data_IF_304715820248
#
_entry.id   IF_304715820248
#
_cell.length_a   1.000
_cell.length_b   1.000
_cell.length_c   1.000
_cell.angle_alpha   90.00
_cell.angle_beta   90.00
_cell.angle_gamma   90.00
#
_symmetry.space_group_name_H-M   'P 1'
#
loop_
_entity.id
_entity.type
_entity.pdbx_description
1 polymer ?
#
# COMPACT_ATOMS: atom_id res chain seq x y z
N UNK A 1 28.46 -54.23 -34.10
CA UNK A 1 27.35 -53.46 -34.75
C UNK A 1 26.57 -54.74 -33.73
N UNK A 2 25.78 -54.35 -32.82
CA UNK A 2 25.26 -54.74 -31.55
C UNK A 2 24.61 -54.87 -30.92
N UNK A 3 23.02 -54.83 -31.05
CA UNK A 3 22.39 -53.75 -29.86
C UNK A 3 22.43 -54.82 -28.53
N UNK A 4 21.83 -54.40 -27.24
CA UNK A 4 20.86 -55.26 -26.26
C UNK A 4 21.09 -54.33 -25.42
N UNK A 5 19.32 -54.85 -24.97
CA UNK A 5 18.30 -53.95 -24.33
C UNK A 5 17.73 -55.09 -22.73
N UNK A 6 17.63 -53.68 -21.90
CA UNK A 6 16.86 -53.97 -21.05
C UNK A 6 17.51 -53.58 -19.50
N UNK A 7 16.53 -52.57 -19.10
CA UNK A 7 15.53 -52.48 -18.40
C UNK A 7 15.97 -52.71 -16.68
N UNK A 8 15.27 -51.56 -15.87
CA UNK A 8 14.18 -51.34 -15.12
C UNK A 8 14.19 -49.94 -14.19
N UNK A 9 13.29 -49.48 -14.90
CA UNK A 9 11.79 -49.05 -13.85
C UNK A 9 12.86 -47.84 -12.53
N UNK A 10 13.23 -46.83 -12.35
CA UNK A 10 13.36 -46.35 -10.98
C UNK A 10 12.66 -44.42 -11.08
N UNK A 11 12.13 -44.55 -12.14
CA UNK A 11 11.43 -42.96 -12.49
C UNK A 11 9.89 -42.55 -11.90
N UNK A 12 9.62 -42.74 -10.46
CA UNK A 12 8.54 -42.24 -9.68
C UNK A 12 8.80 -42.01 -8.31
N UNK A 13 10.15 -41.66 -7.99
CA UNK A 13 10.14 -41.04 -6.44
C UNK A 13 10.64 -39.71 -6.79
N UNK A 14 11.43 -39.50 -7.80
CA UNK A 14 12.40 -38.29 -7.57
C UNK A 14 11.05 -36.85 -8.36
N UNK A 15 10.21 -37.34 -8.48
CA UNK A 15 9.34 -36.00 -8.81
C UNK A 15 7.95 -35.99 -7.91
N UNK A 16 7.67 -36.64 -6.55
CA UNK A 16 7.44 -35.89 -5.39
C UNK A 16 8.26 -34.31 -4.44
N UNK A 17 9.39 -34.50 -4.70
CA UNK A 17 10.13 -33.64 -3.77
C UNK A 17 10.04 -32.29 -4.05
N UNK A 18 9.96 -32.16 -5.52
CA UNK A 18 10.16 -30.94 -6.27
C UNK A 18 9.04 -29.91 -5.75
N UNK A 19 7.36 -30.29 -5.60
CA UNK A 19 6.36 -29.37 -5.44
C UNK A 19 6.69 -28.54 -4.04
N UNK A 20 7.45 -28.76 -2.97
CA UNK A 20 7.13 -28.14 -1.69
C UNK A 20 7.97 -26.93 -1.38
N UNK A 21 9.12 -26.77 -2.63
CA UNK A 21 9.61 -25.25 -3.06
C UNK A 21 9.28 -24.26 -3.47
N UNK A 22 7.82 -24.44 -3.98
CA UNK A 22 7.20 -23.50 -4.99
C UNK A 22 5.68 -23.46 -4.80
N UNK A 23 5.72 -23.55 -3.87
CA UNK A 23 3.95 -23.45 -3.25
C UNK A 23 3.80 -22.54 -2.11
N UNK A 24 4.31 -21.23 -1.74
CA UNK A 24 4.38 -20.26 -0.99
C UNK A 24 4.31 -19.31 -2.18
N UNK A 25 3.46 -18.99 -2.82
CA UNK A 25 3.32 -17.77 -3.18
C UNK A 25 2.37 -17.26 -2.41
N UNK A 26 2.52 -17.02 -0.85
CA UNK A 26 2.13 -16.61 0.26
C UNK A 26 2.80 -15.17 -0.37
N UNK A 27 1.59 -14.43 -0.37
CA UNK A 27 1.47 -12.93 -0.74
C UNK A 27 2.08 -12.58 0.61
N UNK A 28 3.36 -12.52 0.83
CA UNK A 28 4.19 -12.08 2.17
C UNK A 28 3.76 -10.35 1.99
N UNK A 29 2.72 -10.25 2.53
CA UNK A 29 2.40 -8.76 3.19
C UNK A 29 3.69 -8.90 4.81
N UNK A 30 5.36 -9.01 4.18
CA UNK A 30 5.95 -8.39 5.06
C UNK A 30 5.18 -6.91 5.87
N UNK A 31 4.36 -7.14 7.28
CA UNK A 31 4.24 -6.22 7.88
C UNK A 31 5.21 -4.66 7.69
N UNK A 32 5.65 -4.16 6.80
CA UNK A 32 6.43 -2.94 6.88
C UNK A 32 7.37 -2.70 8.61
N UNK A 33 8.43 -2.94 8.97
CA UNK A 33 8.42 -2.83 10.65
C UNK A 33 8.88 -1.58 10.15
N UNK A 34 8.16 -0.63 10.69
CA UNK A 34 8.09 0.59 11.05
C UNK A 34 9.10 1.09 12.03
N UNK A 35 10.07 0.46 12.06
CA UNK A 35 11.05 0.88 13.28
C UNK A 35 12.43 1.09 12.14
N UNK A 36 12.82 2.67 12.72
CA UNK A 36 13.84 3.84 11.84
C UNK A 36 13.35 3.77 10.33
N UNK A 37 12.20 4.40 9.98
CA UNK A 37 12.18 5.72 9.30
C UNK A 37 12.58 6.94 9.46
N UNK A 38 12.48 7.59 8.40
CA UNK A 38 12.87 9.00 8.53
C UNK A 38 11.55 9.87 9.07
N UNK A 39 10.68 9.32 9.09
CA UNK A 39 9.57 9.88 10.12
C UNK A 39 9.63 10.58 11.09
N UNK A 40 8.72 11.71 11.48
CA UNK A 40 8.74 12.34 12.70
C UNK A 40 8.30 11.46 13.94
N UNK A 41 8.87 11.41 15.28
CA UNK A 41 7.86 10.73 16.43
C UNK A 41 6.72 10.95 16.50
N UNK A 42 5.99 10.02 15.98
CA UNK A 42 4.08 9.91 16.67
C UNK A 42 3.92 9.83 15.20
N UNK A 43 4.77 10.13 14.17
CA UNK A 43 3.96 10.67 12.57
C UNK A 43 2.64 9.00 12.87
N UNK A 44 3.23 7.42 12.63
CA UNK A 44 2.55 6.81 12.38
C UNK A 44 1.50 6.61 13.43
N UNK A 45 1.60 7.02 14.63
CA UNK A 45 0.77 6.38 15.52
C UNK A 45 -0.18 7.53 15.15
N UNK A 46 -0.26 8.91 14.70
CA UNK A 46 -1.24 9.80 14.37
C UNK A 46 -1.80 9.84 12.27
N UNK A 47 -1.07 9.06 12.04
CA UNK A 47 -1.37 8.29 10.81
C UNK A 47 -2.35 7.15 10.92
N UNK A 48 -2.05 6.58 11.97
CA UNK A 48 -2.92 5.23 12.07
C UNK A 48 -4.34 5.68 13.36
N UNK A 49 -4.29 7.08 13.61
CA UNK A 49 -5.41 7.14 14.54
C UNK A 49 -6.33 8.04 13.46
N UNK A 50 -5.80 8.84 12.85
CA UNK A 50 -6.56 9.79 12.06
C UNK A 50 -6.98 9.50 10.82
N UNK A 51 -7.91 10.49 10.25
CA UNK A 51 -8.63 10.59 9.06
C UNK A 51 -7.80 11.56 8.03
N UNK A 52 -7.43 10.71 7.37
CA UNK A 52 -6.99 12.09 5.83
C UNK A 52 -7.92 11.97 4.93
N UNK A 53 -8.66 13.43 4.82
CA UNK A 53 -9.75 13.38 3.70
C UNK A 53 -8.76 14.29 2.36
N UNK A 54 -9.16 13.76 1.44
CA UNK A 54 -8.83 14.56 0.17
C UNK A 54 -10.28 14.93 -0.33
N UNK A 55 -9.99 16.38 -0.29
CA UNK A 55 -11.15 16.82 -1.40
C UNK A 55 -10.54 16.63 -2.88
N UNK A 56 -11.08 15.60 -3.99
CA UNK A 56 -10.80 15.41 -4.99
C UNK A 56 -10.99 16.16 -6.12
N UNK A 57 -10.78 17.10 -6.52
CA UNK A 57 -10.81 18.25 -7.78
C UNK A 57 -11.32 17.49 -8.94
N UNK A 58 -12.29 17.07 -9.30
CA UNK A 58 -12.78 16.52 -10.69
C UNK A 58 -13.64 18.22 -10.93
N UNK A 59 -13.26 18.40 -12.69
CA UNK A 59 -13.98 19.01 -13.08
C UNK A 59 -15.07 19.44 -12.89
N UNK A 60 -16.23 18.13 -12.72
CA UNK A 60 -17.98 18.58 -12.80
C UNK A 60 -17.81 17.99 -11.35
N UNK A 61 -17.31 17.09 -10.86
CA UNK A 61 -17.81 16.30 -9.54
C UNK A 61 -16.75 16.36 -8.62
N UNK A 62 -16.46 17.20 -7.57
CA UNK A 62 -15.36 17.00 -6.53
C UNK A 62 -16.47 15.88 -5.62
N UNK A 63 -15.29 15.12 -4.73
CA UNK A 63 -16.11 14.65 -3.75
C UNK A 63 -14.24 14.31 -2.71
N UNK A 64 -15.46 14.20 -1.35
CA UNK A 64 -14.39 14.00 -0.39
C UNK A 64 -14.26 12.29 0.01
N UNK A 65 -12.83 11.83 -0.39
CA UNK A 65 -12.51 10.67 -0.25
C UNK A 65 -11.73 10.74 1.51
N UNK A 66 -12.34 9.99 2.37
CA UNK A 66 -11.83 9.73 3.24
C UNK A 66 -10.58 8.04 3.92
N UNK A 67 -9.46 8.56 3.60
CA UNK A 67 -8.54 7.39 3.50
C UNK A 67 -8.08 7.74 5.07
N UNK A 68 -7.98 5.82 5.21
CA UNK A 68 -7.74 5.42 6.72
C UNK A 68 -6.47 4.33 6.14
N UNK A 69 -5.22 4.74 6.75
CA UNK A 69 -4.08 3.77 7.26
C UNK A 69 -3.66 2.58 8.00
N UNK A 70 -3.81 1.38 7.96
CA UNK A 70 -3.47 0.32 8.76
C UNK A 70 -1.98 0.09 9.20
N UNK A 71 -1.61 -0.23 10.43
CA UNK A 71 -0.04 -0.37 10.26
C UNK A 71 0.19 -1.60 10.27
N UNK A 72 -0.32 -2.70 9.35
CA UNK A 72 -0.32 -3.97 8.73
C UNK A 72 -0.37 -3.16 7.04
N UNK A 73 0.20 -2.24 6.49
CA UNK A 73 -0.14 -1.80 5.18
C UNK A 73 -1.11 -1.74 4.15
N UNK A 74 -2.41 -2.39 4.96
CA UNK A 74 -3.18 -1.80 3.83
C UNK A 74 -4.34 -0.36 4.30
N UNK A 75 -4.94 0.07 3.42
CA UNK A 75 -5.57 1.16 3.27
C UNK A 75 -7.10 1.30 2.58
N UNK A 76 -7.98 1.58 3.19
CA UNK A 76 -9.27 1.70 3.57
C UNK A 76 -9.99 2.89 2.85
N UNK A 77 -10.91 2.69 2.42
CA UNK A 77 -11.76 4.51 2.26
C UNK A 77 -13.58 4.32 2.78
N UNK A 78 -14.05 5.62 2.61
CA UNK A 78 -15.51 5.81 2.78
C UNK A 78 -16.13 5.36 1.28
N UNK A 79 -15.37 5.52 0.44
CA UNK A 79 -15.95 5.19 -0.87
C UNK A 79 -15.45 3.73 -1.77
N UNK A 80 -15.36 2.91 -0.99
CA UNK A 80 -14.96 1.88 -1.60
C UNK A 80 -13.79 1.17 -2.44
N UNK A 81 -13.02 2.39 -2.16
CA UNK A 81 -11.61 2.43 -2.59
C UNK A 81 -11.15 1.10 -1.49
N UNK A 82 -9.93 0.50 -2.27
CA UNK A 82 -9.13 -0.26 -1.05
C UNK A 82 -7.59 -0.31 -2.15
N UNK A 83 -6.30 -0.44 -1.10
CA UNK A 83 -5.33 -1.04 -1.31
C UNK A 83 -4.06 -1.05 -0.22
N UNK A 84 -3.05 -0.31 -0.52
CA UNK A 84 -1.81 -0.76 0.22
C UNK A 84 -1.18 0.83 -0.20
N UNK A 85 -0.03 0.69 1.70
CA UNK A 85 0.60 1.67 1.17
C UNK A 85 2.10 1.17 2.17
N UNK A 86 3.11 1.84 1.38
CA UNK A 86 4.30 1.37 1.99
C UNK A 86 5.64 2.23 1.73
N UNK A 87 6.49 1.97 2.65
CA UNK A 87 7.97 2.98 2.79
C UNK A 87 8.94 1.92 1.58
N UNK A 88 9.42 3.36 0.49
CA UNK A 88 10.82 2.85 0.10
C UNK A 88 11.98 3.64 0.33
N UNK A 89 13.31 3.81 -0.45
CA UNK A 89 14.56 4.63 -0.29
C UNK A 89 14.85 3.98 0.43
N UNK A 90 16.15 4.64 0.83
CA UNK A 90 17.29 4.48 1.43
C UNK A 90 17.08 5.69 2.99
N UNK A 91 17.84 5.64 4.15
CA UNK A 91 17.73 6.27 5.02
C UNK A 91 17.91 7.96 4.50
N UNK A 92 17.10 8.60 4.96
CA UNK A 92 17.69 10.20 4.51
C UNK A 92 16.39 10.62 3.36
N UNK A 93 16.20 9.51 2.64
CA UNK A 93 15.80 9.91 1.02
C UNK A 93 14.11 8.64 1.37
N UNK A 94 13.91 8.40 2.39
CA UNK A 94 12.53 7.67 1.86
C UNK A 94 11.36 7.94 1.79
N UNK A 95 10.81 7.53 1.11
CA UNK A 95 8.96 7.84 0.50
C UNK A 95 8.35 7.23 1.18
N UNK A 96 7.20 7.12 1.57
CA UNK A 96 5.79 7.17 2.02
C UNK A 96 4.59 7.09 0.90
N UNK A 97 4.57 5.91 0.33
CA UNK A 97 3.62 5.85 -1.09
C UNK A 97 2.49 5.02 -0.54
N UNK A 98 1.53 5.21 -1.16
CA UNK A 98 -0.27 4.47 -1.22
C UNK A 98 -0.47 4.15 -2.59
N UNK A 99 -1.41 3.23 -2.66
CA UNK A 99 -2.38 3.07 -4.04
C UNK A 99 -3.56 2.48 -3.14
N UNK A 100 -4.74 2.70 -4.17
CA UNK A 100 -5.77 2.80 -3.78
C UNK A 100 -6.35 2.41 -5.02
N UNK A 101 -7.61 1.62 -5.47
CA UNK A 101 -8.43 1.03 -6.17
C UNK A 101 -10.00 1.31 -6.49
N UNK A 102 -10.78 1.27 -7.40
CA UNK A 102 -12.40 1.14 -7.06
C UNK A 102 -12.52 0.57 -8.20
N UNK A 103 -13.58 -0.06 -7.94
CA UNK A 103 -14.04 -1.16 -9.20
C UNK A 103 -15.56 -0.28 -9.41
N UNK A 104 -15.92 0.65 -8.43
CA UNK A 104 -17.24 1.15 -8.56
C UNK A 104 -17.36 2.31 -9.08
N UNK A 105 -16.18 2.99 -9.06
CA UNK A 105 -15.84 5.02 -9.69
C UNK A 105 -14.55 5.38 -10.00
N UNK A 106 -14.57 6.15 -10.93
CA UNK A 106 -13.83 6.81 -11.54
C UNK A 106 -13.39 7.99 -10.56
N UNK A 107 -12.14 8.33 -10.23
CA UNK A 107 -11.02 7.41 -10.88
C UNK A 107 -10.20 6.05 -10.23
N UNK A 108 -10.45 5.49 -11.42
CA UNK A 108 -10.10 3.75 -11.09
C UNK A 108 -8.66 3.93 -9.93
N UNK A 109 -8.23 4.50 -10.03
CA UNK A 109 -6.76 4.36 -9.19
C UNK A 109 -6.39 5.76 -8.54
N UNK A 110 -5.84 5.87 -7.53
CA UNK A 110 -5.11 6.91 -7.08
C UNK A 110 -4.09 6.43 -6.45
N UNK A 111 -2.31 7.39 -6.56
CA UNK A 111 -1.76 6.78 -5.79
C UNK A 111 -0.92 8.26 -5.70
N UNK A 112 -0.20 8.17 -4.65
CA UNK A 112 1.03 9.27 -4.79
C UNK A 112 2.03 8.72 -3.85
N UNK A 113 3.38 9.30 -3.65
CA UNK A 113 4.42 8.61 -2.85
C UNK A 113 5.46 10.76 -2.21
N UNK A 114 5.43 10.59 -0.93
CA UNK A 114 5.81 11.80 -0.35
C UNK A 114 7.27 11.41 0.48
N UNK A 115 7.90 12.68 0.60
CA UNK A 115 9.20 11.99 1.45
C UNK A 115 8.70 12.12 2.74
N UNK A 116 8.92 10.78 3.44
CA UNK A 116 8.87 11.05 5.01
C UNK A 116 9.87 11.83 5.67
N UNK A 117 10.73 12.31 5.47
CA UNK A 117 11.46 13.50 6.12
C UNK A 117 10.72 14.84 6.45
N UNK A 118 9.67 14.84 5.52
CA UNK A 118 9.12 15.93 4.86
C UNK A 118 7.60 16.06 5.83
N UNK A 119 6.80 14.68 6.43
CA UNK A 119 6.07 14.16 7.15
C UNK A 119 6.44 14.44 8.36
N UNK A 120 6.25 15.95 8.84
CA UNK A 120 5.59 16.30 10.31
C UNK A 120 4.42 15.32 11.00
N UNK A 121 4.51 15.37 12.17
CA UNK A 121 3.33 14.86 12.97
C UNK A 121 1.88 15.81 12.31
N UNK A 122 1.41 15.31 11.36
CA UNK A 122 -0.30 15.75 10.86
C UNK A 122 -1.03 16.05 11.68
N UNK A 123 -0.96 17.37 11.94
CA UNK A 123 -1.72 18.00 13.17
C UNK A 123 -3.10 18.36 12.77
N UNK A 124 -3.87 18.12 13.72
CA UNK A 124 -5.24 18.19 13.21
C UNK A 124 -5.56 18.98 12.51
N UNK A 125 -6.24 19.16 11.59
CA UNK A 125 -7.04 20.79 10.78
C UNK A 125 -5.95 21.52 9.75
N UNK A 126 -4.47 20.70 9.40
CA UNK A 126 -3.66 20.89 8.93
C UNK A 126 -3.94 20.89 7.00
N UNK A 127 -3.90 21.63 6.26
CA UNK A 127 -4.61 21.68 4.91
C UNK A 127 -3.35 22.14 4.08
N UNK A 128 -3.02 21.15 3.07
CA UNK A 128 -2.66 21.36 1.93
C UNK A 128 -3.26 21.38 0.62
N UNK A 129 -2.69 22.08 -0.43
CA UNK A 129 -2.70 21.51 -1.92
C UNK A 129 -1.84 20.32 -2.70
N UNK A 130 -2.64 19.14 -2.78
CA UNK A 130 -1.56 18.69 -3.80
C UNK A 130 -2.27 17.95 -4.94
N UNK A 131 -1.42 16.74 -5.45
CA UNK A 131 -1.62 16.18 -6.57
C UNK A 131 -1.77 14.91 -6.80
N UNK A 132 -2.21 13.36 -7.15
CA UNK A 132 -2.15 12.11 -7.08
C UNK A 132 -1.18 12.22 -8.38
N UNK A 133 -0.52 10.93 -8.58
CA UNK A 133 0.03 11.00 -9.38
C UNK A 133 -0.69 10.54 -10.66
N UNK A 134 -1.93 10.29 -11.20
CA UNK A 134 -2.80 10.50 -11.83
C UNK A 134 -3.01 11.95 -12.73
N UNK A 135 -2.17 12.79 -11.68
CA UNK A 135 -2.42 14.16 -12.01
C UNK A 135 -3.98 15.18 -11.85
N UNK A 136 -4.54 14.29 -10.83
CA UNK A 136 -5.79 14.66 -10.53
C UNK A 136 -5.51 15.77 -8.97
N UNK A 137 -6.06 16.75 -9.27
CA UNK A 137 -5.71 17.74 -7.67
C UNK A 137 -6.67 17.53 -7.05
N UNK A 138 -6.10 17.53 -5.32
CA UNK A 138 -6.76 17.64 -4.41
C UNK A 138 -6.95 18.57 -3.22
N UNK A 139 -7.55 19.03 -2.56
CA UNK A 139 -7.36 19.14 -0.94
C UNK A 139 -7.06 18.40 0.14
N UNK A 140 -5.68 18.41 0.47
CA UNK A 140 -6.13 17.82 2.04
C UNK A 140 -6.33 18.14 2.99
N UNK A 141 -7.18 17.75 4.03
CA UNK A 141 -6.88 17.64 5.36
C UNK A 141 -6.67 16.36 6.25
N UNK A 142 -6.39 16.63 7.64
CA UNK A 142 -5.96 15.67 8.62
C UNK A 142 -7.48 15.98 9.62
N UNK A 143 -8.20 14.81 10.07
CA UNK A 143 -9.54 14.64 10.34
C UNK A 143 -8.92 14.19 11.74
N UNK A 144 -9.50 14.56 13.27
CA UNK A 144 -9.73 13.96 14.40
C UNK A 144 -9.96 12.38 13.87
N UNK A 145 -9.44 11.40 14.62
CA UNK A 145 -10.19 10.18 14.57
C UNK A 145 -10.62 9.39 13.51
N UNK A 146 -10.99 8.24 13.51
CA UNK A 146 -11.84 7.43 12.70
C UNK A 146 -13.18 6.76 12.72
N UNK A 147 -14.00 6.68 11.45
CA UNK A 147 -15.33 5.64 12.09
C UNK A 147 -14.91 5.01 12.83
N UNK A 148 -16.15 4.44 13.88
CA UNK A 148 -15.87 3.01 14.78
C UNK A 148 -16.15 1.96 13.30
N UNK A 149 -15.26 1.08 13.92
CA UNK A 149 -15.60 0.11 12.99
C UNK A 149 -16.92 -1.06 13.47
#
# INVERSE_FOLDING_TARGET
>A
MILDKRQRNNSFIFQAIIIIVFGVLGCFSVAQQVENTDAEQGYWANLYQSTIRYTVMLAENPFDLDVYFDPKGSVSTNLGYQGSWWVKGDSGEQLFCYEIKSNQREPSILSECFPLILMNNPRIGARWPSKFDQNIMYMAVVVEGRPQR
#
